data_IF_768953348239
#
_entry.id   IF_768953348239
#
_cell.length_a   1.000
_cell.length_b   1.000
_cell.length_c   1.000
_cell.angle_alpha   90.00
_cell.angle_beta   90.00
_cell.angle_gamma   90.00
#
_symmetry.space_group_name_H-M   'P 1'
#
loop_
_entity.id
_entity.type
_entity.pdbx_description
1 polymer ?
#
# COMPACT_ATOMS: atom_id res chain seq x y z
N UNK A 1 -12.17 -1.14 -19.01
CA UNK A 1 -10.59 -1.08 -18.96
C UNK A 1 -9.33 -0.81 -18.23
N UNK A 2 -8.56 -1.56 -18.50
CA UNK A 2 -7.48 -1.71 -17.46
C UNK A 2 -6.08 -0.82 -17.41
N UNK A 3 -5.29 -0.45 -17.06
CA UNK A 3 -4.49 0.45 -16.73
C UNK A 3 -3.06 0.06 -16.11
N UNK A 4 -1.30 -0.13 -16.66
CA UNK A 4 -0.71 0.24 -15.90
C UNK A 4 0.27 1.56 -15.91
N UNK A 5 0.96 1.86 -14.68
CA UNK A 5 1.32 3.05 -14.38
C UNK A 5 3.11 2.90 -14.43
N UNK A 6 4.21 3.26 -15.28
CA UNK A 6 5.53 3.05 -15.18
C UNK A 6 6.65 3.86 -14.75
N UNK A 7 5.87 3.82 -13.20
CA UNK A 7 6.18 5.46 -12.25
C UNK A 7 7.61 5.12 -11.64
N UNK A 8 8.31 6.01 -10.67
CA UNK A 8 9.20 6.39 -9.92
C UNK A 8 9.13 7.46 -9.05
N UNK A 9 9.53 7.67 -7.97
CA UNK A 9 9.67 6.64 -6.87
C UNK A 9 9.01 5.77 -7.17
N UNK A 10 8.82 4.74 -6.08
CA UNK A 10 7.71 3.72 -5.32
C UNK A 10 7.07 4.70 -4.54
N UNK A 11 6.10 3.92 -3.46
CA UNK A 11 4.89 4.39 -2.51
C UNK A 11 4.67 3.50 -1.48
N UNK A 12 4.92 2.09 -1.50
CA UNK A 12 4.19 1.37 -0.77
C UNK A 12 5.02 1.20 1.02
N UNK A 13 6.24 1.28 0.55
CA UNK A 13 6.92 1.83 2.16
C UNK A 13 6.47 3.38 2.86
N UNK A 14 5.56 4.67 2.24
CA UNK A 14 5.47 5.73 2.67
C UNK A 14 4.21 5.40 3.85
N UNK A 15 4.52 5.47 4.95
CA UNK A 15 3.19 5.84 6.26
C UNK A 15 2.59 6.86 6.07
N UNK A 16 1.77 6.65 7.16
CA UNK A 16 0.75 8.34 7.34
C UNK A 16 1.67 9.28 7.48
N UNK A 17 2.78 9.60 8.12
CA UNK A 17 4.04 10.55 8.72
C UNK A 17 5.16 10.28 8.21
N UNK A 18 5.41 9.05 7.63
CA UNK A 18 7.20 8.66 7.61
C UNK A 18 7.33 8.26 5.97
N UNK A 19 8.28 9.00 5.36
CA UNK A 19 8.67 8.25 4.48
C UNK A 19 10.27 7.65 4.22
N UNK A 20 10.47 6.62 3.72
CA UNK A 20 11.47 5.86 4.19
C UNK A 20 11.29 4.46 2.77
N UNK A 21 12.53 3.75 2.72
CA UNK A 21 12.60 2.73 1.76
C UNK A 21 12.09 3.52 -0.12
N UNK A 22 12.87 4.42 -0.48
CA UNK A 22 12.62 5.54 -1.47
C UNK A 22 11.35 5.84 -1.82
N UNK A 23 10.48 5.39 -0.74
CA UNK A 23 9.12 6.17 -0.62
C UNK A 23 8.65 7.38 -0.12
N UNK A 24 8.31 8.41 -1.18
CA UNK A 24 8.04 9.78 -0.31
C UNK A 24 6.57 9.93 0.11
N UNK A 25 5.38 9.31 -1.18
CA UNK A 25 4.31 9.10 -1.14
C UNK A 25 3.87 8.10 -1.64
N UNK A 26 2.97 7.20 -0.78
CA UNK A 26 1.74 6.27 -1.18
C UNK A 26 0.92 6.15 -2.50
N UNK A 27 1.36 5.75 -3.59
CA UNK A 27 0.46 5.80 -4.48
C UNK A 27 -0.65 5.29 -4.70
N UNK A 28 -0.47 3.49 -4.39
CA UNK A 28 -1.50 3.14 -4.13
C UNK A 28 -2.68 3.49 -3.14
N UNK A 29 -2.39 3.80 -1.82
CA UNK A 29 -2.75 4.14 -1.41
C UNK A 29 -3.96 5.36 -1.41
N UNK A 30 -3.02 6.13 -2.52
CA UNK A 30 -3.96 7.28 -3.21
C UNK A 30 -4.85 7.24 -3.98
N UNK A 31 -4.27 6.20 -4.37
CA UNK A 31 -5.39 5.78 -5.77
C UNK A 31 -6.64 5.18 -4.89
N UNK A 32 -6.78 4.49 -4.05
CA UNK A 32 -7.60 4.08 -3.58
C UNK A 32 -8.37 4.71 -2.88
N UNK A 33 -8.04 5.88 -1.89
CA UNK A 33 -8.57 7.01 -1.47
C UNK A 33 -9.35 7.53 -2.51
N UNK A 34 -8.69 7.85 -3.75
CA UNK A 34 -8.95 8.68 -5.06
C UNK A 34 -10.84 8.06 -5.20
N UNK A 35 -10.66 6.64 -5.76
CA UNK A 35 -11.62 5.81 -5.93
C UNK A 35 -13.09 5.84 -4.81
N UNK A 36 -12.36 5.98 -3.84
CA UNK A 36 -13.35 6.02 -2.56
C UNK A 36 -13.83 6.98 -2.82
N UNK A 37 -13.48 8.60 -2.91
CA UNK A 37 -13.79 9.60 -2.42
C UNK A 37 -14.36 10.10 -4.08
N UNK A 38 -13.83 10.16 -5.14
CA UNK A 38 -14.09 10.70 -6.14
C UNK A 38 -15.38 9.77 -7.26
N UNK A 39 -15.13 8.50 -7.37
CA UNK A 39 -15.76 7.40 -7.78
C UNK A 39 -16.87 6.75 -6.76
N UNK A 40 -17.27 7.20 -5.32
CA UNK A 40 -18.25 6.11 -4.86
C UNK A 40 -17.36 4.64 -4.32
N UNK A 41 -16.39 4.17 -5.01
CA UNK A 41 -15.98 3.03 -4.25
C UNK A 41 -16.04 2.43 -3.37
N UNK A 42 -17.03 1.43 -2.66
CA UNK A 42 -17.06 1.34 -1.33
C UNK A 42 -15.84 0.47 -1.06
N UNK A 43 -15.57 -0.28 -1.28
CA UNK A 43 -14.34 -1.91 -1.24
C UNK A 43 -13.55 -1.49 -1.92
N UNK A 44 -12.70 -1.42 -2.25
CA UNK A 44 -11.31 -1.91 -2.47
C UNK A 44 -10.21 -2.53 -1.94
N UNK A 45 -9.37 -3.52 -2.83
CA UNK A 45 -8.39 -4.34 -2.67
C UNK A 45 -7.09 -4.21 -3.12
N UNK A 46 -6.26 -3.73 -2.29
CA UNK A 46 -4.80 -3.39 -2.84
C UNK A 46 -3.94 -4.67 -2.39
N UNK A 47 -3.47 -5.19 -3.11
CA UNK A 47 -2.33 -6.77 -4.03
C UNK A 47 -1.04 -5.82 -4.13
N UNK A 48 -0.21 -6.22 -2.79
CA UNK A 48 1.03 -5.85 -2.85
C UNK A 48 2.13 -7.37 -3.14
N UNK A 49 2.32 -7.53 -4.06
CA UNK A 49 3.41 -8.38 -4.71
C UNK A 49 5.00 -8.38 -4.06
N UNK A 50 5.52 -6.97 -3.85
CA UNK A 50 6.58 -6.54 -3.67
C UNK A 50 7.31 -7.69 -2.86
N UNK A 51 8.93 -7.86 -3.26
CA UNK A 51 9.31 -8.88 -2.24
C UNK A 51 9.20 -8.19 -0.71
N UNK A 52 9.42 -7.08 -0.65
CA UNK A 52 9.28 -6.35 0.59
C UNK A 52 7.92 -6.04 1.17
N UNK A 53 7.78 -6.23 2.48
CA UNK A 53 6.33 -5.66 2.71
C UNK A 53 5.77 -4.41 2.82
N UNK A 54 4.77 -3.70 2.55
CA UNK A 54 4.75 -2.53 2.11
C UNK A 54 3.78 -1.34 3.88
N UNK A 55 4.69 -1.60 4.55
CA UNK A 55 4.31 -1.11 5.78
C UNK A 55 3.10 0.24 6.13
N UNK A 56 4.04 1.21 5.01
CA UNK A 56 3.08 1.94 4.80
C UNK A 56 1.29 1.90 4.34
N UNK A 57 1.34 1.11 3.34
CA UNK A 57 0.03 0.82 2.98
C UNK A 57 -0.86 -0.42 4.08
N UNK A 58 0.05 -0.72 4.84
CA UNK A 58 -0.62 -1.31 6.17
C UNK A 58 -0.74 -0.63 6.88
N UNK A 59 0.04 0.52 7.68
CA UNK A 59 -0.17 1.76 8.68
C UNK A 59 -1.06 2.32 7.87
N UNK A 60 -1.40 2.92 6.81
CA UNK A 60 -2.25 3.69 6.07
C UNK A 60 -3.74 3.16 6.93
N UNK A 61 -4.04 1.67 6.22
CA UNK A 61 -5.50 1.02 6.08
C UNK A 61 -5.91 -0.17 7.14
N UNK A 62 -5.07 -0.17 8.25
CA UNK A 62 -4.95 -1.02 9.25
C UNK A 62 -6.21 -1.34 10.36
N UNK A 63 -7.23 0.18 10.30
CA UNK A 63 -8.18 -0.10 10.83
C UNK A 63 -9.66 0.33 10.12
N UNK A 64 -9.25 0.75 8.48
CA UNK A 64 -10.47 0.50 7.70
C UNK A 64 -10.60 -0.98 7.38
N UNK A 65 -11.75 -1.10 7.45
CA UNK A 65 -12.62 -2.28 6.41
C UNK A 65 -13.19 -2.25 5.66
N UNK A 66 -13.40 -0.92 5.15
CA UNK A 66 -13.29 -0.83 3.54
C UNK A 66 -12.20 -0.82 2.63
N UNK A 67 -10.98 -0.88 3.02
CA UNK A 67 -9.40 -1.99 2.18
C UNK A 67 -9.55 -2.80 2.72
N UNK A 68 -9.19 -3.69 1.84
CA UNK A 68 -8.27 -4.85 2.10
C UNK A 68 -7.08 -4.75 0.98
N UNK A 69 -6.17 -4.82 2.49
CA UNK A 69 -4.45 -5.22 2.19
C UNK A 69 -4.30 -6.34 2.34
N UNK A 70 -3.90 -7.20 0.96
CA UNK A 70 -2.97 -8.40 1.17
C UNK A 70 -1.65 -8.10 0.16
N UNK A 71 -0.51 -9.04 1.48
CA UNK A 71 0.80 -8.60 1.06
C UNK A 71 1.38 -10.00 1.05
N UNK A 72 1.95 -10.33 -0.72
CA UNK A 72 3.07 -11.52 -0.13
C UNK A 72 4.51 -11.23 -0.17
N UNK A 73 5.22 -11.23 1.08
CA UNK A 73 6.95 -10.56 1.01
C UNK A 73 7.50 -11.96 1.72
N UNK A 74 8.86 -11.66 1.46
CA UNK A 74 9.86 -11.77 2.08
C UNK A 74 10.07 -11.69 3.72
N UNK A 75 10.08 -12.61 4.78
CA UNK A 75 10.30 -12.51 5.86
C UNK A 75 11.10 -13.63 6.59
N UNK A 76 12.52 -13.65 7.39
CA UNK A 76 12.86 -11.84 7.74
C UNK A 76 13.33 -11.11 6.25
N UNK A 77 12.90 -9.93 5.97
CA UNK A 77 13.77 -8.89 5.05
C UNK A 77 13.30 -7.05 5.66
N UNK A 78 13.98 -6.14 5.13
CA UNK A 78 13.45 -5.29 5.22
C UNK A 78 12.08 -4.76 5.01
N UNK A 79 11.08 -4.31 5.90
CA UNK A 79 11.30 -3.10 6.62
C UNK A 79 11.02 -3.69 8.08
N UNK A 80 11.21 -5.21 8.31
CA UNK A 80 11.34 -5.81 9.49
C UNK A 80 10.15 -6.12 9.70
N UNK A 81 8.66 -5.30 9.56
CA UNK A 81 7.58 -6.02 9.89
C UNK A 81 6.85 -6.72 8.58
N UNK A 82 5.23 -6.82 8.79
CA UNK A 82 4.12 -7.65 8.14
C UNK A 82 4.57 -9.10 8.83
N UNK A 83 4.87 -9.70 9.95
CA UNK A 83 5.38 -10.90 10.52
C UNK A 83 4.03 -11.40 10.26
N UNK A 84 3.93 -12.76 10.31
CA UNK A 84 2.93 -13.28 10.33
C UNK A 84 1.84 -13.40 11.71
N UNK A 85 0.79 -12.86 11.47
CA UNK A 85 -0.52 -12.79 12.96
C UNK A 85 -0.98 -14.22 13.02
#
# INVERSE_FOLDING_TARGET
ANVFVAARPPGHHAEKTTAMGFCLFNTAAIAARHAQKKHQAERVAIVDWDVHHGNGTQDIFWDDPSVLYCSTHQMPLYPGTGAKS
#
